data_IF_986660876794
#
_entry.id   IF_986660876794
#
_cell.length_a   1.000
_cell.length_b   1.000
_cell.length_c   1.000
_cell.angle_alpha   90.00
_cell.angle_beta   90.00
_cell.angle_gamma   90.00
#
_symmetry.space_group_name_H-M   'P 1'
#
loop_
_entity.id
_entity.type
_entity.pdbx_description
1 polymer ?
#
# COMPACT_ATOMS: atom_id res chain seq x y z
N UNK A 1 16.62 13.02 9.58
CA UNK A 1 15.68 11.70 10.45
C UNK A 1 15.59 11.49 11.64
N UNK A 2 14.35 11.32 12.18
CA UNK A 2 14.53 11.13 13.46
C UNK A 2 15.44 10.59 14.67
N UNK A 3 16.11 9.81 14.03
CA UNK A 3 17.68 9.27 14.68
C UNK A 3 19.03 10.46 15.01
N UNK A 4 18.91 11.44 13.77
CA UNK A 4 19.68 12.67 13.84
C UNK A 4 19.34 13.92 14.64
N UNK A 5 18.18 13.65 15.16
CA UNK A 5 18.02 14.95 16.04
C UNK A 5 17.52 14.14 17.06
N UNK A 6 17.95 15.05 18.70
CA UNK A 6 17.91 14.81 19.97
C UNK A 6 16.10 14.74 20.39
N UNK A 7 15.70 13.49 19.61
CA UNK A 7 14.13 13.30 19.79
C UNK A 7 13.97 11.95 20.72
N UNK A 8 13.19 12.12 21.33
CA UNK A 8 12.71 10.95 22.14
C UNK A 8 12.21 9.75 21.57
N UNK A 9 12.93 8.77 22.35
CA UNK A 9 12.28 7.31 21.78
C UNK A 9 10.95 7.31 21.22
N UNK A 10 9.38 7.50 21.60
CA UNK A 10 8.47 7.77 21.44
C UNK A 10 8.23 8.47 19.97
N UNK A 11 9.41 9.69 19.84
CA UNK A 11 8.86 10.40 18.52
C UNK A 11 9.46 9.85 17.64
N UNK A 12 10.64 8.79 17.78
CA UNK A 12 11.66 7.62 16.76
C UNK A 12 10.49 6.79 16.46
N UNK A 13 9.63 6.59 17.38
CA UNK A 13 8.99 5.18 17.22
C UNK A 13 7.72 5.68 15.96
N UNK A 14 7.33 6.32 16.25
CA UNK A 14 6.32 7.34 15.33
C UNK A 14 6.18 7.35 14.04
N UNK A 15 7.75 8.13 13.89
CA UNK A 15 8.36 8.22 12.49
C UNK A 15 8.83 7.14 11.92
N UNK A 16 9.50 5.85 12.61
CA UNK A 16 9.21 4.71 12.30
C UNK A 16 7.94 4.07 11.83
N UNK A 17 6.71 4.14 12.58
CA UNK A 17 5.71 3.43 12.26
C UNK A 17 4.93 4.00 10.93
N UNK A 18 5.45 5.51 11.10
CA UNK A 18 4.78 6.32 9.59
C UNK A 18 5.34 5.94 8.43
N UNK A 19 6.50 5.49 8.80
CA UNK A 19 7.44 5.20 7.19
C UNK A 19 7.23 3.87 6.82
N UNK A 20 7.16 3.22 8.01
CA UNK A 20 6.55 1.42 7.51
C UNK A 20 5.37 1.14 6.93
N UNK A 21 4.57 2.01 7.41
CA UNK A 21 2.94 1.79 7.04
C UNK A 21 2.82 2.47 5.78
N UNK A 22 3.50 3.59 5.45
CA UNK A 22 3.56 4.14 4.24
C UNK A 22 4.19 3.37 3.16
N UNK A 23 5.19 2.76 3.62
CA UNK A 23 6.29 1.72 2.58
C UNK A 23 5.08 0.50 2.16
N UNK A 24 4.67 0.12 3.34
CA UNK A 24 3.51 -1.29 2.93
C UNK A 24 2.57 -0.59 2.10
N UNK A 25 1.91 0.38 2.44
CA UNK A 25 0.78 1.26 1.32
C UNK A 25 0.92 1.04 -0.07
N UNK A 26 2.10 1.82 -0.01
CA UNK A 26 2.58 2.35 -1.54
C UNK A 26 2.85 0.55 -2.04
N UNK A 27 3.34 -0.26 -1.86
CA UNK A 27 3.97 -1.28 -2.05
C UNK A 27 2.44 -2.13 -2.61
N UNK A 28 1.35 -2.34 -1.91
CA UNK A 28 -0.19 -2.84 -1.94
C UNK A 28 -0.80 -2.25 -3.32
N UNK A 29 -0.39 -0.83 -3.31
CA UNK A 29 -1.32 0.33 -4.53
C UNK A 29 -0.74 -0.46 -5.86
N UNK A 30 0.88 -0.34 -5.72
CA UNK A 30 1.65 -0.88 -6.51
C UNK A 30 1.16 -2.17 -7.30
N UNK A 31 1.56 -3.33 -6.27
CA UNK A 31 0.94 -4.93 -6.82
C UNK A 31 -0.39 -4.77 -7.34
N UNK A 32 -1.33 -4.06 -6.77
CA UNK A 32 -2.93 -3.67 -7.54
C UNK A 32 -2.85 -3.30 -8.88
N UNK A 33 -2.17 -2.61 -8.91
CA UNK A 33 -1.79 -1.40 -10.24
C UNK A 33 -0.70 -2.02 -11.16
N UNK A 34 -0.19 -3.00 -10.89
CA UNK A 34 0.07 -3.94 -11.86
C UNK A 34 -1.08 -5.13 -12.88
N UNK A 35 -2.02 -5.04 -12.11
CA UNK A 35 -2.82 -6.37 -12.42
C UNK A 35 -4.25 -5.44 -12.81
N UNK A 36 -4.45 -3.95 -12.42
CA UNK A 36 -5.79 -2.96 -13.10
C UNK A 36 -5.32 -1.72 -13.51
N UNK A 37 -3.96 -1.55 -13.65
CA UNK A 37 -3.40 -0.77 -14.85
C UNK A 37 -4.00 -0.81 -16.28
N UNK A 38 -4.07 0.96 -16.69
CA UNK A 38 -4.74 1.04 -17.46
C UNK A 38 -3.97 0.55 -19.35
N UNK A 39 -3.83 -0.85 -19.71
CA UNK A 39 -3.87 -0.44 -20.96
C UNK A 39 -4.68 -0.15 -21.96
N UNK A 40 -4.90 1.10 -22.91
CA UNK A 40 -6.06 1.47 -23.18
C UNK A 40 -6.26 0.48 -24.52
N UNK A 41 -6.06 -0.63 -24.45
CA UNK A 41 -7.19 -1.72 -24.79
C UNK A 41 -7.59 -3.00 -24.58
N UNK A 42 -7.43 -3.58 -23.37
CA UNK A 42 -8.07 -4.31 -22.80
C UNK A 42 -7.82 -4.73 -21.49
N UNK A 43 -8.00 -3.50 -20.48
CA UNK A 43 -8.55 -4.29 -18.96
C UNK A 43 -7.06 -4.58 -18.12
N UNK A 44 -5.91 -5.07 -18.68
CA UNK A 44 -5.14 -5.40 -17.68
C UNK A 44 -3.96 -4.93 -17.64
N UNK A 45 -3.45 -4.33 -16.55
CA UNK A 45 -2.38 -4.27 -16.17
C UNK A 45 -1.18 -4.14 -17.22
N UNK A 46 0.44 -3.81 -16.79
CA UNK A 46 1.47 -4.39 -16.67
C UNK A 46 1.24 -6.03 -16.76
N UNK A 47 0.93 -6.67 -15.70
CA UNK A 47 1.02 -7.98 -15.63
C UNK A 47 2.26 -8.37 -15.59
N UNK A 48 3.55 -7.04 -15.18
CA UNK A 48 4.81 -7.57 -15.30
C UNK A 48 5.50 -8.94 -13.63
N UNK A 49 4.55 -8.57 -12.74
CA UNK A 49 4.84 -9.55 -11.57
C UNK A 49 4.50 -10.99 -11.87
N UNK A 50 3.68 -11.29 -12.45
CA UNK A 50 3.32 -12.68 -12.75
C UNK A 50 3.66 -13.02 -13.83
N UNK A 51 4.32 -12.05 -14.96
CA UNK A 51 5.24 -12.62 -16.23
C UNK A 51 6.55 -12.58 -15.62
N UNK A 52 7.51 -12.25 -14.39
CA UNK A 52 8.30 -12.64 -14.09
C UNK A 52 7.88 -13.45 -12.89
N UNK A 53 7.25 -14.44 -12.87
CA UNK A 53 7.18 -15.46 -12.01
C UNK A 53 7.09 -15.08 -10.46
N UNK A 54 6.86 -13.75 -10.03
CA UNK A 54 6.36 -12.88 -8.76
C UNK A 54 5.14 -13.03 -8.47
N UNK A 55 4.87 -13.66 -7.04
CA UNK A 55 3.56 -13.51 -6.82
C UNK A 55 3.36 -12.49 -5.78
N UNK A 56 2.60 -11.80 -6.19
CA UNK A 56 2.22 -10.14 -5.16
C UNK A 56 0.58 -10.69 -4.08
N UNK A 57 0.83 -9.80 -3.54
CA UNK A 57 -0.53 -10.07 -2.47
C UNK A 57 -2.06 -10.42 -2.83
N UNK A 58 -2.27 -9.68 -4.21
CA UNK A 58 -3.46 -10.13 -4.86
C UNK A 58 -4.10 -11.43 -5.57
N UNK A 59 -2.90 -12.00 -5.60
CA UNK A 59 -2.63 -13.46 -5.71
C UNK A 59 -2.63 -14.58 -4.58
N UNK A 60 -1.70 -14.17 -3.77
CA UNK A 60 -1.67 -14.74 -2.57
C UNK A 60 -3.30 -14.92 -1.61
N UNK A 61 -3.75 -13.84 -1.88
CA UNK A 61 -5.08 -13.53 -1.59
C UNK A 61 -6.60 -14.23 -2.33
N UNK A 62 -5.89 -14.38 -3.55
CA UNK A 62 -6.72 -15.40 -4.47
C UNK A 62 -6.74 -16.78 -4.05
N UNK A 63 -5.31 -17.50 -4.00
CA UNK A 63 -5.11 -18.94 -3.10
C UNK A 63 -5.05 -19.05 -2.50
N UNK A 64 -5.61 -18.13 -1.28
CA UNK A 64 -6.71 -18.73 -0.21
C UNK A 64 -7.73 -18.84 -0.46
N UNK A 65 -8.88 -18.15 -1.13
CA UNK A 65 -9.84 -18.47 -1.79
C UNK A 65 -10.49 -19.53 -2.26
N UNK A 66 -9.18 -19.97 -3.45
CA UNK A 66 -8.84 -20.84 -4.38
C UNK A 66 -7.67 -22.05 -3.85
N UNK A 67 -7.65 -22.74 -3.21
CA UNK A 67 -6.51 -23.83 -2.51
C UNK A 67 -5.64 -24.48 -3.94
N UNK A 68 -7.15 -24.65 -4.56
CA UNK A 68 -6.48 -25.87 -6.01
C UNK A 68 -6.13 -24.76 -6.98
N UNK A 69 -5.38 -23.38 -6.69
CA UNK A 69 -4.64 -22.44 -7.64
C UNK A 69 -3.62 -23.20 -8.16
N UNK A 70 -3.31 -23.51 -9.42
CA UNK A 70 -2.21 -24.19 -10.05
C UNK A 70 -1.31 -23.20 -10.22
N UNK A 71 -0.31 -23.00 -10.11
CA UNK A 71 0.90 -21.68 -10.59
C UNK A 71 0.82 -22.17 -12.32
N UNK A 72 -0.11 -21.98 -12.97
CA UNK A 72 0.04 -21.73 -14.19
C UNK A 72 -0.68 -20.10 -14.70
N UNK A 73 -0.47 -18.85 -15.09
CA UNK A 73 -0.05 -17.86 -15.06
C UNK A 73 -1.52 -17.25 -15.39
N UNK A 74 -2.30 -18.51 -16.49
CA UNK A 74 -3.62 -18.13 -17.16
C UNK A 74 -4.72 -18.11 -16.39
N UNK A 75 -4.35 -19.67 -15.50
CA UNK A 75 -5.49 -19.77 -14.19
C UNK A 75 -5.30 -18.96 -13.26
N UNK A 76 -3.99 -18.65 -13.15
CA UNK A 76 -3.90 -17.20 -11.95
C UNK A 76 -4.69 -15.91 -12.26
N UNK A 77 -4.50 -15.89 -13.12
CA UNK A 77 -5.27 -14.36 -13.40
C UNK A 77 -7.01 -14.97 -13.62
N UNK A 78 -7.37 -15.83 -14.37
CA UNK A 78 -8.65 -16.29 -14.66
C UNK A 78 -9.12 -16.30 -12.86
N UNK A 79 -8.46 -17.06 -11.69
CA UNK A 79 -9.07 -16.77 -10.34
C UNK A 79 -8.62 -15.75 -9.89
N UNK A 80 -8.02 -14.73 -9.84
CA UNK A 80 -7.41 -13.68 -9.27
C UNK A 80 -9.33 -12.55 -9.83
N UNK A 81 -9.61 -12.59 -10.90
CA UNK A 81 -10.79 -11.55 -11.17
C UNK A 81 -11.79 -12.49 -10.60
N UNK A 82 -12.08 -13.89 -10.24
CA UNK A 82 -13.17 -14.29 -9.46
C UNK A 82 -12.94 -14.34 -7.99
N UNK A 83 -11.64 -13.95 -7.25
CA UNK A 83 -11.24 -13.75 -6.17
C UNK A 83 -11.87 -12.76 -5.58
N UNK A 84 -11.59 -12.52 -4.40
CA UNK A 84 -11.26 -10.86 -3.99
C UNK A 84 -10.05 -10.36 -3.49
N UNK A 85 -8.89 -11.07 -4.45
CA UNK A 85 -7.77 -10.78 -4.03
C UNK A 85 -7.35 -9.16 -4.29
N UNK A 86 -7.68 -8.51 -5.50
CA UNK A 86 -7.61 -7.48 -5.67
C UNK A 86 -8.40 -6.50 -4.07
N UNK A 87 -9.55 -6.65 -4.18
CA UNK A 87 -10.39 -5.78 -2.70
C UNK A 87 -9.66 -6.07 -1.99
N UNK A 88 -9.16 -7.22 -0.99
CA UNK A 88 -8.41 -7.75 -0.27
C UNK A 88 -6.84 -6.62 -0.16
N UNK A 89 -6.51 -6.87 -1.10
CA UNK A 89 -5.20 -6.00 -1.33
C UNK A 89 -5.52 -4.39 -1.82
N UNK A 90 -6.10 -4.32 -2.08
CA UNK A 90 -6.72 -2.96 -1.62
C UNK A 90 -7.35 -2.06 -0.18
N UNK A 91 -8.26 -2.94 0.52
CA UNK A 91 -8.70 -2.98 1.97
C UNK A 91 -7.05 -2.50 2.60
N UNK A 92 -5.94 -4.24 2.41
CA UNK A 92 -4.84 -4.13 3.33
C UNK A 92 -4.29 -2.94 3.23
N UNK A 93 -4.41 -2.01 1.68
CA UNK A 93 -3.21 -0.97 1.34
C UNK A 93 -3.73 0.71 2.36
N UNK A 94 -5.46 0.61 2.54
CA UNK A 94 -6.09 1.51 2.98
C UNK A 94 -6.16 1.38 4.62
N UNK A 95 -5.96 0.14 5.14
CA UNK A 95 -5.74 -0.15 6.25
C UNK A 95 -4.34 0.35 6.82
N UNK A 96 -3.20 0.31 5.79
CA UNK A 96 -1.95 0.87 6.49
C UNK A 96 -1.83 2.29 6.07
N UNK A 97 -2.63 2.98 5.16
CA UNK A 97 -2.71 4.35 5.27
C UNK A 97 -3.83 5.06 6.46
N UNK A 98 -4.33 4.35 6.92
CA UNK A 98 -4.76 4.74 8.14
C UNK A 98 -3.74 4.81 9.60
N UNK A 99 -2.68 3.75 9.20
CA UNK A 99 -2.35 3.05 10.05
C UNK A 99 -1.35 5.09 10.37
N UNK A 100 -0.61 5.37 9.06
CA UNK A 100 0.26 6.50 8.85
C UNK A 100 -0.49 7.79 9.33
N UNK A 101 -1.79 8.17 9.39
CA UNK A 101 -2.32 8.93 10.26
C UNK A 101 -2.58 9.06 11.70
N UNK A 102 -2.58 7.62 12.04
CA UNK A 102 -2.54 7.46 13.68
C UNK A 102 -1.17 7.97 13.97
N UNK A 103 0.15 7.56 13.53
CA UNK A 103 1.21 7.88 14.45
C UNK A 103 1.97 9.36 13.74
N UNK A 104 1.26 10.15 12.62
CA UNK A 104 1.23 11.58 12.87
C UNK A 104 1.37 12.20 14.17
N UNK A 105 -0.37 11.66 14.16
CA UNK A 105 -1.72 12.02 15.58
C UNK A 105 -0.83 11.55 16.38
N UNK A 106 -0.19 10.44 16.48
CA UNK A 106 0.63 10.39 18.24
C UNK A 106 1.88 11.19 18.65
N UNK A 107 2.23 12.15 17.40
CA UNK A 107 3.31 13.00 18.11
C UNK A 107 2.72 13.98 18.50
N UNK A 108 3.93 14.85 19.53
CA UNK A 108 3.64 15.73 20.19
C UNK A 108 3.28 17.19 19.91
N UNK A 109 1.97 17.98 20.30
CA UNK A 109 1.56 18.65 20.13
C UNK A 109 2.46 19.98 19.73
N UNK A 110 2.16 20.84 18.47
CA UNK A 110 3.25 21.69 18.25
C UNK A 110 2.34 22.56 18.02
N UNK A 111 2.97 24.13 18.55
CA UNK A 111 2.42 25.52 18.41
C UNK A 111 3.30 26.08 17.10
N UNK A 112 3.73 25.07 16.91
CA UNK A 112 4.66 25.52 15.34
C UNK A 112 4.22 25.34 13.97
N UNK A 113 3.77 26.31 13.39
CA UNK A 113 2.50 26.26 12.25
C UNK A 113 3.63 25.64 11.15
N UNK A 114 4.63 25.72 10.70
CA UNK A 114 5.20 25.22 9.80
C UNK A 114 5.24 23.47 10.20
N UNK A 115 5.25 22.89 11.56
CA UNK A 115 5.96 21.57 12.11
C UNK A 115 4.08 21.22 11.80
N UNK A 116 3.20 22.14 11.99
CA UNK A 116 1.38 21.65 11.72
C UNK A 116 0.98 21.25 10.35
N UNK A 117 1.84 22.41 9.55
CA UNK A 117 1.80 21.96 7.92
C UNK A 117 2.01 20.95 7.47
N UNK A 118 3.70 20.45 7.89
CA UNK A 118 4.58 19.67 7.44
C UNK A 118 3.72 17.87 7.89
N UNK A 119 2.84 18.43 9.19
CA UNK A 119 2.34 17.04 9.66
C UNK A 119 1.12 16.33 8.36
N UNK A 120 0.51 17.80 7.84
CA UNK A 120 -0.97 17.69 7.13
C UNK A 120 -0.47 17.52 5.82
N UNK A 121 0.38 17.82 5.74
CA UNK A 121 1.01 17.17 4.11
C UNK A 121 1.84 16.30 3.64
N UNK A 122 2.16 15.38 5.35
CA UNK A 122 2.38 14.08 5.40
C UNK A 122 0.98 13.18 5.19
N UNK A 123 0.21 13.18 6.15
CA UNK A 123 -1.21 12.74 5.80
C UNK A 123 -1.46 12.78 4.36
N UNK A 124 -1.67 13.98 3.94
CA UNK A 124 -2.31 14.21 2.83
C UNK A 124 -1.76 13.33 1.29
N UNK A 125 -0.44 13.57 1.20
CA UNK A 125 0.56 12.58 0.48
C UNK A 125 0.05 10.63 0.56
N UNK A 126 -0.23 10.50 1.85
CA UNK A 126 -0.98 9.08 2.27
C UNK A 126 -2.28 8.62 1.60
N UNK A 127 -3.09 9.48 1.49
CA UNK A 127 -4.19 10.18 0.86
C UNK A 127 -3.93 9.85 -0.54
N UNK A 128 -3.04 10.53 -1.23
CA UNK A 128 -2.86 11.06 -3.08
C UNK A 128 -2.26 9.47 -3.01
N UNK A 129 -1.73 8.38 -2.36
CA UNK A 129 -1.36 7.20 -2.70
C UNK A 129 -2.08 6.31 -2.62
N UNK A 130 -3.38 6.24 -2.08
CA UNK A 130 -4.62 5.33 -1.79
C UNK A 130 -5.73 5.68 -2.92
N UNK A 131 -5.83 7.24 -3.58
CA UNK A 131 -6.12 7.09 -4.39
C UNK A 131 -5.67 6.66 -6.03
N UNK A 132 -4.37 7.13 -6.02
CA UNK A 132 -3.66 7.10 -7.59
C UNK A 132 -4.69 5.92 -7.99
N UNK A 133 -4.42 6.02 -9.65
CA UNK A 133 -5.10 5.99 -10.78
C UNK A 133 -4.17 5.98 -11.61
N UNK A 134 -2.98 5.20 -12.52
CA UNK A 134 -2.31 5.38 -13.32
C UNK A 134 -2.70 5.86 -14.73
#
# INVERSE_FOLDING_TARGET
MALSSDQTPEVAMSAFEYGKNLGLAYQFVDDVLDFTGTSASLGKGSLSDIRQGIVTAPILFAMEEFPRLKWVIQQALEYLWKSRGIQRTKELAIKHANLVAAAIDSLPESSNIDVTKSRQALINLTRILVTRNK
#
